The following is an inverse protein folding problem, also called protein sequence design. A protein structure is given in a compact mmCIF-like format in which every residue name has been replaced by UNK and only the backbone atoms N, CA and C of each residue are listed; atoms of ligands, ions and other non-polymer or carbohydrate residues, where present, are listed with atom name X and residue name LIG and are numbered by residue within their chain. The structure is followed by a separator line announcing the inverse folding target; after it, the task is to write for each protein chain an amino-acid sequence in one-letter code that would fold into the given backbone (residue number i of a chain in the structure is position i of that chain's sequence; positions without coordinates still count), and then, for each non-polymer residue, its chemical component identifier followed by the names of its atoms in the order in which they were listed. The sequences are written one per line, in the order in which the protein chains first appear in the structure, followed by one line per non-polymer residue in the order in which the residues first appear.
data_IF_977776701303
#
_entry.id   IF_977776701303
#
_cell.length_a   1.000
_cell.length_b   1.000
_cell.length_c   1.000
_cell.angle_alpha   90.00
_cell.angle_beta   90.00
_cell.angle_gamma   90.00
#
_symmetry.space_group_name_H-M   'P 1'
#
loop_
_entity.id
_entity.type
_entity.pdbx_description
1 polymer ?
#
# COMPACT_ATOMS: atom_id res chain seq x y z
N UNK A 1 15.94 5.99 -17.91
CA UNK A 1 15.49 6.94 -17.43
C UNK A 1 14.19 7.65 -17.20
N UNK A 2 13.27 7.44 -18.63
CA UNK A 2 12.32 7.61 -18.84
C UNK A 2 11.03 6.23 -18.50
N UNK A 3 11.46 5.01 -18.24
CA UNK A 3 10.88 3.83 -17.98
C UNK A 3 10.85 4.56 -15.89
N UNK A 4 11.82 4.92 -15.62
CA UNK A 4 12.10 5.38 -14.25
C UNK A 4 10.90 6.43 -13.67
N UNK A 5 10.97 7.51 -14.68
CA UNK A 5 10.33 8.50 -14.31
C UNK A 5 8.03 7.94 -14.27
N UNK A 6 8.42 7.32 -15.36
CA UNK A 6 6.72 7.24 -16.09
C UNK A 6 6.76 6.38 -14.63
N UNK A 7 7.15 4.76 -14.18
CA UNK A 7 7.07 4.02 -12.65
C UNK A 7 6.68 5.00 -11.48
N UNK A 8 7.75 6.34 -11.00
CA UNK A 8 7.48 7.26 -10.05
C UNK A 8 6.26 8.19 -10.34
N UNK A 9 5.91 8.45 -11.74
CA UNK A 9 4.88 9.44 -11.77
C UNK A 9 3.60 8.22 -11.10
N UNK A 10 3.44 7.27 -11.68
CA UNK A 10 2.21 6.48 -11.70
C UNK A 10 2.39 6.07 -10.33
N UNK A 11 3.60 5.74 -9.33
CA UNK A 11 3.60 5.83 -7.62
C UNK A 11 2.77 7.21 -7.17
N UNK A 12 3.13 8.50 -7.98
CA UNK A 12 2.96 9.46 -7.31
C UNK A 12 1.19 10.07 -7.40
N UNK A 13 0.75 9.08 -8.95
CA UNK A 13 -0.57 9.36 -9.36
C UNK A 13 -1.45 8.73 -7.90
N UNK A 14 -0.86 7.50 -7.69
CA UNK A 14 -1.74 6.58 -6.91
C UNK A 14 -2.06 7.16 -5.75
N UNK A 15 -0.85 7.18 -5.19
CA UNK A 15 -0.15 8.63 -4.55
C UNK A 15 -1.31 9.56 -4.11
N UNK A 16 -1.88 10.51 -4.97
CA UNK A 16 -3.01 11.66 -5.03
C UNK A 16 -4.16 11.14 -5.19
N UNK A 17 -4.67 10.09 -5.92
CA UNK A 17 -5.99 9.57 -5.51
C UNK A 17 -6.44 9.04 -4.18
N UNK A 18 -5.58 8.60 -3.46
CA UNK A 18 -6.34 8.01 -2.55
C UNK A 18 -6.00 9.28 -1.01
N UNK A 19 -5.80 10.30 -1.33
CA UNK A 19 -5.32 11.50 0.15
C UNK A 19 -4.61 10.82 1.06
N UNK A 20 -3.47 10.51 0.61
CA UNK A 20 -2.28 10.29 1.90
C UNK A 20 -1.90 11.33 2.53
N UNK A 21 -1.87 11.46 3.61
CA UNK A 21 -1.33 12.31 4.78
C UNK A 21 0.64 12.09 4.83
N UNK A 22 1.03 11.00 4.39
CA UNK A 22 2.79 10.71 4.96
C UNK A 22 3.48 10.31 3.37
N UNK A 23 3.09 10.26 2.49
CA UNK A 23 3.64 9.97 1.27
C UNK A 23 4.84 10.95 0.89
N UNK A 24 6.16 10.15 1.00
CA UNK A 24 7.25 10.72 0.65
C UNK A 24 7.84 10.12 -0.72
N UNK A 25 7.68 11.03 -1.72
CA UNK A 25 7.79 11.15 -3.31
C UNK A 25 9.73 10.86 -3.03
N UNK A 26 10.39 11.36 -2.06
CA UNK A 26 11.92 11.30 -1.86
C UNK A 26 12.27 9.99 -1.75
N UNK A 27 11.82 9.42 -0.76
CA UNK A 27 12.09 7.99 0.32
C UNK A 27 11.77 6.96 -0.71
N UNK A 28 10.82 7.14 -1.56
CA UNK A 28 10.00 6.18 -2.77
C UNK A 28 11.12 6.08 -3.75
N UNK A 29 11.67 7.09 -4.11
CA UNK A 29 12.42 7.11 -5.18
C UNK A 29 13.75 6.96 -5.06
N UNK A 30 14.73 7.02 -3.34
CA UNK A 30 15.45 6.65 -3.08
C UNK A 30 15.47 5.33 -3.26
N UNK A 31 14.44 4.16 -2.48
CA UNK A 31 14.49 3.26 -2.48
C UNK A 31 14.55 2.08 -3.79
N UNK A 32 13.65 3.10 -4.37
CA UNK A 32 13.74 2.43 -5.97
C UNK A 32 14.98 1.97 -6.43
N UNK A 33 15.82 3.29 -6.55
CA UNK A 33 16.97 3.36 -6.64
C UNK A 33 18.12 2.64 -6.38
N UNK A 34 17.89 1.98 -4.68
CA UNK A 34 19.01 1.69 -4.44
C UNK A 34 19.06 0.39 -4.65
N UNK A 35 17.16 -0.61 -4.27
CA UNK A 35 17.15 -1.60 -4.75
C UNK A 35 17.62 -2.25 -6.24
N UNK A 36 17.33 -1.20 -7.67
CA UNK A 36 17.94 -1.43 -8.59
C UNK A 36 19.60 -1.91 -8.22
N UNK A 37 20.37 -1.20 -7.67
CA UNK A 37 21.71 -1.50 -7.08
C UNK A 37 22.14 -2.68 -6.67
N UNK A 38 21.24 -3.06 -5.89
CA UNK A 38 21.02 -4.51 -5.16
C UNK A 38 20.80 -5.20 -5.85
N UNK A 39 19.95 -5.67 -6.62
CA UNK A 39 20.00 -6.72 -7.78
C UNK A 39 20.85 -7.09 -8.66
N UNK A 40 20.50 -8.32 -8.63
CA UNK A 40 21.87 -8.74 -10.01
C UNK A 40 21.68 -9.13 -11.37
N UNK A 41 19.98 -9.20 -11.09
CA UNK A 41 19.49 -9.72 -12.60
C UNK A 41 18.85 -8.08 -13.62
N UNK A 42 18.80 -8.58 -14.28
CA UNK A 42 18.45 -7.32 -15.40
C UNK A 42 17.04 -7.30 -15.96
N UNK A 43 16.24 -8.45 -15.63
CA UNK A 43 15.26 -8.90 -16.30
C UNK A 43 14.30 -9.04 -15.87
N UNK A 44 14.19 -8.20 -13.80
CA UNK A 44 12.88 -8.20 -13.81
C UNK A 44 12.92 -6.81 -12.35
N UNK A 45 13.42 -6.06 -12.86
CA UNK A 45 13.34 -4.66 -11.94
C UNK A 45 12.23 -3.82 -11.39
N UNK A 46 10.68 -4.89 -11.60
CA UNK A 46 9.51 -4.04 -11.53
C UNK A 46 8.63 -4.35 -10.72
N UNK A 47 8.98 -5.69 -9.89
CA UNK A 47 7.91 -5.69 -8.90
C UNK A 47 9.18 -5.35 -7.52
N UNK A 48 10.21 -5.95 -7.07
CA UNK A 48 11.00 -5.52 -6.31
C UNK A 48 11.35 -4.20 -5.82
N UNK A 49 11.45 -3.43 -7.15
CA UNK A 49 11.86 -1.94 -6.75
C UNK A 49 10.54 -1.13 -6.73
N UNK A 50 9.06 -1.98 -7.06
CA UNK A 50 8.23 -1.21 -6.47
C UNK A 50 8.05 -1.57 -5.31
N UNK A 51 7.89 -2.66 -4.73
CA UNK A 51 7.81 -2.87 -3.66
C UNK A 51 8.23 -2.10 -2.18
N UNK A 52 9.76 -1.49 -2.74
CA UNK A 52 10.73 -0.75 -1.68
C UNK A 52 10.19 0.47 -1.87
N UNK A 53 10.12 1.09 -3.46
CA UNK A 53 9.25 2.38 -3.14
C UNK A 53 8.09 2.76 -2.56
N UNK A 54 7.20 1.45 -2.52
CA UNK A 54 5.31 1.82 -2.17
C UNK A 54 6.23 1.79 -0.11
N UNK A 55 7.16 0.76 -0.09
CA UNK A 55 7.22 0.75 1.49
C UNK A 55 7.88 2.31 2.20
N UNK A 56 9.25 2.38 1.07
CA UNK A 56 9.61 3.50 1.78
C UNK A 56 9.37 4.58 1.42
N UNK A 57 7.82 5.13 0.30
CA UNK A 57 7.14 6.07 0.33
C UNK A 57 6.05 6.14 0.78
N UNK A 58 5.63 5.24 1.74
CA UNK A 58 4.44 5.30 3.06
C UNK A 58 5.37 5.49 4.23
N UNK A 59 6.41 5.78 4.32
CA UNK A 59 7.90 6.06 5.41
C UNK A 59 7.50 5.02 6.39
N UNK A 60 7.36 3.95 6.26
CA UNK A 60 7.40 2.74 6.91
C UNK A 60 8.36 2.47 7.99
N UNK A 61 8.06 2.17 9.41
CA UNK A 61 8.88 1.96 10.31
C UNK A 61 9.15 0.63 10.84
N UNK A 62 8.63 -0.06 11.30
CA UNK A 62 8.29 -1.31 10.99
C UNK A 62 7.30 -2.49 9.90
N UNK A 63 8.63 -2.73 8.71
CA UNK A 63 8.68 -3.61 7.98
C UNK A 63 8.17 -5.21 8.38
N UNK A 64 7.15 -5.82 8.05
CA UNK A 64 7.56 -7.38 8.45
C UNK A 64 7.00 -7.93 7.05
N UNK A 65 8.04 -9.02 6.65
CA UNK A 65 7.69 -10.10 5.19
C UNK A 65 7.72 -11.58 5.95
N UNK A 66 6.68 -12.18 5.53
CA UNK A 66 6.38 -13.55 5.77
C UNK A 66 6.46 -14.20 4.26
N UNK A 67 7.86 -14.97 4.55
CA UNK A 67 8.22 -15.66 3.12
C UNK A 67 7.33 -16.94 3.55
N UNK A 68 7.17 -17.67 1.91
CA UNK A 68 7.08 -19.29 1.42
C UNK A 68 8.14 -20.50 2.06
N UNK A 69 9.14 -19.28 1.58
CA UNK A 69 10.71 -20.59 1.82
C UNK A 69 11.87 -19.28 1.94
N UNK A 70 13.32 -19.66 1.73
CA UNK A 70 14.24 -18.48 1.95
C UNK A 70 13.84 -17.12 1.48
N UNK A 71 14.23 -16.06 2.52
CA UNK A 71 14.31 -14.28 1.84
C UNK A 71 15.01 -14.33 0.39
N UNK A 72 14.71 -13.30 0.00
CA UNK A 72 14.83 -13.39 -1.50
C UNK A 72 14.87 -11.97 -1.82
N UNK A 73 15.08 -11.56 -3.07
CA UNK A 73 15.25 -10.48 -3.71
C UNK A 73 13.96 -9.14 -2.38
N UNK A 74 12.31 -9.49 -2.11
CA UNK A 74 11.65 -9.07 -2.00
C UNK A 74 12.06 -8.26 -0.32
N UNK A 75 12.94 -9.32 0.25
CA UNK A 75 13.15 -8.85 1.61
C UNK A 75 14.50 -7.98 1.45
N UNK A 76 15.14 -8.16 0.49
CA UNK A 76 16.34 -7.22 0.39
C UNK A 76 15.50 -5.80 -0.12
N UNK A 77 14.01 -5.73 -0.86
CA UNK A 77 13.91 -4.78 -0.87
C UNK A 77 13.07 -3.74 0.18
N UNK A 78 12.68 -4.64 1.21
CA UNK A 78 12.17 -3.92 2.77
C UNK A 78 13.76 -3.08 2.86
N UNK A 79 14.47 -4.01 3.15
CA UNK A 79 15.88 -3.95 3.52
C UNK A 79 16.11 -2.37 3.22
N UNK A 80 16.16 -1.99 1.33
CA UNK A 80 16.32 -0.80 1.00
C UNK A 80 15.90 0.39 1.38
N UNK A 81 14.00 -0.36 1.85
CA UNK A 81 13.42 0.97 2.46
C UNK A 81 13.35 1.22 3.52
N UNK A 82 13.69 0.50 4.29
CA UNK A 82 14.55 0.38 5.77
C UNK A 82 15.54 1.48 5.85
N UNK A 83 16.47 1.08 4.93
CA UNK A 83 18.12 2.41 5.08
C UNK A 83 16.84 3.93 4.56
N UNK A 84 15.72 4.01 4.39
CA UNK A 84 15.86 5.28 3.36
C UNK A 84 14.98 5.72 4.62
N UNK A 85 13.75 5.17 5.36
CA UNK A 85 12.94 6.00 6.60
C UNK A 85 13.88 5.21 7.51
N UNK A 86 14.86 4.86 7.80
CA UNK A 86 15.15 4.75 9.60
C UNK A 86 14.61 3.27 9.94
N UNK A 87 13.30 2.63 9.16
CA UNK A 87 12.68 1.66 9.82
C UNK A 87 13.72 0.40 10.12
N UNK A 88 12.97 -0.61 10.47
CA UNK A 88 13.55 -2.28 10.35
C UNK A 88 12.30 -2.87 9.82
N UNK A 89 13.20 -4.52 9.61
CA UNK A 89 12.12 -5.20 8.83
C UNK A 89 12.84 -6.65 9.89
N UNK A 90 11.17 -6.80 9.79
CA UNK A 90 10.90 -8.96 10.56
C UNK A 90 11.10 -9.42 9.23
N UNK A 91 12.04 -10.63 8.74
CA UNK A 91 11.98 -11.49 8.30
C UNK A 91 11.65 -12.85 8.72
N UNK A 92 9.89 -13.02 8.58
CA UNK A 92 9.39 -14.53 9.06
C UNK A 92 9.65 -15.70 8.14
N UNK A 93 10.40 -16.14 8.06
CA UNK A 93 10.79 -17.51 7.34
C UNK A 93 10.16 -18.83 8.22
N UNK A 94 9.58 -20.15 7.43
CA UNK A 94 9.13 -21.34 7.36
C UNK A 94 9.95 -21.60 8.93
N UNK A 95 9.89 -23.16 9.25
CA UNK A 95 10.90 -23.90 10.03
C UNK A 95 12.21 -24.36 9.54
N UNK A 96 11.72 -24.77 7.88
CA UNK A 96 12.45 -25.27 6.99
C UNK A 96 12.89 -24.37 5.81
N UNK A 97 12.52 -23.17 5.80
CA UNK A 97 12.85 -22.06 5.24
C UNK A 97 14.23 -21.65 5.06
N UNK A 98 15.05 -21.83 4.74
CA UNK A 98 16.90 -21.63 4.54
C UNK A 98 17.32 -20.75 5.03
N UNK A 99 17.10 -20.49 6.62
CA UNK A 99 17.21 -19.19 7.38
C UNK A 99 19.18 -18.79 7.00
N UNK A 100 19.80 -20.05 6.75
CA UNK A 100 21.18 -19.91 6.31
C UNK A 100 21.73 -18.95 4.94
N UNK A 101 20.62 -19.72 3.80
CA UNK A 101 20.75 -19.01 2.84
C UNK A 101 20.06 -17.16 2.69
N UNK A 102 19.17 -17.22 3.50
CA UNK A 102 18.52 -16.08 4.08
C UNK A 102 19.53 -15.21 4.60
N UNK A 103 20.28 -15.35 5.28
CA UNK A 103 21.45 -14.81 6.17
C UNK A 103 22.41 -14.37 5.14
N UNK A 104 23.09 -15.30 4.01
CA UNK A 104 24.15 -15.50 3.04
C UNK A 104 23.84 -14.20 2.52
N UNK A 105 22.65 -14.22 1.80
CA UNK A 105 21.99 -12.79 0.90
C UNK A 105 22.23 -11.84 1.60
N UNK A 106 21.15 -11.54 2.30
CA UNK A 106 21.19 -10.34 2.93
C UNK A 106 21.90 -9.74 3.89
N UNK A 107 22.77 -10.42 4.74
CA UNK A 107 24.52 -10.23 5.69
C UNK A 107 25.43 -10.31 4.87
N UNK A 108 25.77 -10.28 3.72
CA UNK A 108 26.60 -10.55 2.59
C UNK A 108 26.39 -8.80 2.14
N UNK A 109 26.02 -8.00 2.58
CA UNK A 109 25.75 -6.52 1.87
C UNK A 109 26.21 -5.72 3.01
N UNK A 110 27.39 -5.11 2.62
CA UNK A 110 27.93 -4.18 3.59
C UNK A 110 26.69 -3.20 4.30
N UNK A 111 25.45 -3.02 4.25
CA UNK A 111 24.51 -2.17 5.30
C UNK A 111 23.62 -3.07 5.72
N UNK A 112 23.31 -3.85 6.03
CA UNK A 112 22.61 -5.58 6.83
C UNK A 112 22.00 -4.43 8.00
N UNK A 113 22.12 -3.90 8.63
CA UNK A 113 21.70 -3.51 9.60
C UNK A 113 20.41 -3.33 9.99
N UNK A 114 19.34 -3.60 9.59
CA UNK A 114 17.96 -2.97 9.64
C UNK A 114 17.20 -4.45 9.51
N UNK A 115 17.58 -5.45 9.13
CA UNK A 115 16.40 -7.17 9.03
C UNK A 115 16.92 -7.78 10.48
N UNK A 116 15.14 -8.27 10.83
CA UNK A 116 15.80 -9.47 11.94
C UNK A 116 15.07 -10.74 12.15
N UNK A 117 15.68 -11.35 11.99
CA UNK A 117 15.08 -13.20 11.04
C UNK A 117 14.04 -14.02 12.19
N UNK A 118 13.07 -14.54 11.56
CA UNK A 118 12.09 -15.09 12.86
C UNK A 118 11.47 -16.34 12.31
N UNK A 119 12.10 -16.88 12.91
CA UNK A 119 11.28 -18.74 12.49
C UNK A 119 9.70 -18.97 13.07
N UNK A 120 8.75 -18.92 12.53
CA UNK A 120 7.84 -19.59 12.85
C UNK A 120 6.68 -19.27 12.34
N UNK A 121 5.04 -19.55 12.55
CA UNK A 121 4.15 -19.33 12.10
C UNK A 121 3.88 -18.13 11.53
N UNK A 122 3.87 -17.76 10.45
CA UNK A 122 3.31 -16.40 10.16
C UNK A 122 1.96 -16.10 10.41
N UNK A 123 1.06 -16.43 10.49
CA UNK A 123 -0.26 -15.70 10.60
C UNK A 123 -0.56 -15.54 12.10
N UNK A 124 0.01 -16.38 13.07
CA UNK A 124 0.22 -16.29 14.58
C UNK A 124 0.96 -15.15 14.78
N UNK A 125 2.08 -14.69 14.51
CA UNK A 125 2.96 -13.74 14.60
C UNK A 125 2.60 -12.68 14.47
N UNK A 126 2.08 -12.39 13.26
CA UNK A 126 1.53 -11.38 12.74
C UNK A 126 0.11 -10.60 13.38
N UNK A 127 -0.39 -12.04 13.70
CA UNK A 127 -1.92 -11.41 14.46
C UNK A 127 -1.32 -11.07 15.96
N UNK A 128 -0.31 -11.37 16.90
CA UNK A 128 0.43 -11.38 18.08
C UNK A 128 1.30 -10.54 18.55
N UNK A 129 2.80 -10.88 17.83
CA UNK A 129 3.81 -10.10 18.33
C UNK A 129 4.12 -8.78 17.23
N UNK A 130 3.60 -8.89 16.13
CA UNK A 130 3.87 -7.92 15.04
C UNK A 130 2.08 -6.80 14.54
N UNK A 131 1.71 -6.72 15.51
CA UNK A 131 0.28 -6.30 15.22
C UNK A 131 0.15 -4.89 14.97
N UNK A 132 1.69 -4.54 15.46
CA UNK A 132 2.01 -2.93 15.11
C UNK A 132 2.66 -2.60 14.00
N UNK A 133 3.09 -3.48 13.63
CA UNK A 133 3.60 -3.24 11.36
C UNK A 133 2.83 -2.14 10.84
N UNK A 134 3.23 -1.51 10.25
CA UNK A 134 2.57 -0.46 9.19
C UNK A 134 3.01 -0.65 7.68
N UNK A 135 3.92 -1.97 7.68
CA UNK A 135 3.76 -2.14 6.46
C UNK A 135 4.30 -4.13 6.25
N UNK A 136 3.07 -4.83 5.93
CA UNK A 136 3.28 -5.87 5.92
C UNK A 136 3.14 -6.76 4.36
N UNK A 137 4.30 -7.34 4.32
CA UNK A 137 4.54 -8.15 3.00
C UNK A 137 4.58 -9.59 2.93
N UNK A 138 3.84 -10.31 2.32
CA UNK A 138 3.14 -11.62 2.17
C UNK A 138 3.48 -12.33 1.41
N UNK A 139 3.90 -13.81 0.67
CA UNK A 139 4.51 -14.24 -0.50
C UNK A 139 3.38 -15.37 -0.98
N UNK A 140 2.16 -15.28 -1.62
CA UNK A 140 1.03 -15.28 -1.86
C UNK A 140 1.29 -16.92 -2.05
N UNK A 141 2.67 -17.85 -2.26
CA UNK A 141 2.61 -18.89 -2.25
C UNK A 141 2.22 -19.53 -0.55
N UNK A 142 2.64 -18.82 0.04
CA UNK A 142 2.43 -19.08 1.59
C UNK A 142 0.74 -19.20 1.65
N UNK A 143 0.28 -20.14 1.70
CA UNK A 143 -1.26 -20.98 2.07
C UNK A 143 -1.72 -20.49 3.10
N UNK A 144 -0.88 -20.67 4.09
CA UNK A 144 -1.08 -20.42 6.05
C UNK A 144 -1.31 -19.29 5.87
N UNK A 145 -1.35 -17.92 5.31
CA UNK A 145 -1.22 -16.75 6.04
C UNK A 145 -2.61 -15.87 5.07
N UNK A 146 -3.74 -16.38 5.94
CA UNK A 146 -4.95 -15.63 5.33
C UNK A 146 -4.74 -14.00 5.31
N UNK A 147 -4.70 -12.95 4.18
CA UNK A 147 -4.29 -11.83 4.09
C UNK A 147 -5.87 -11.13 4.90
N UNK A 148 -7.15 -11.76 4.47
CA UNK A 148 -8.87 -11.51 4.60
C UNK A 148 -8.70 -11.19 6.50
N UNK A 149 -8.07 -12.17 7.16
CA UNK A 149 -8.07 -12.28 8.49
C UNK A 149 -6.82 -11.28 9.20
N UNK A 150 -5.99 -10.80 8.46
CA UNK A 150 -4.87 -9.90 9.04
C UNK A 150 -5.28 -8.62 8.55
N UNK A 151 -6.10 -8.39 7.44
CA UNK A 151 -6.79 -6.92 7.25
C UNK A 151 -8.11 -6.88 7.98
N UNK A 152 -9.30 -7.66 8.42
CA UNK A 152 -10.23 -8.07 9.64
C UNK A 152 -9.67 -7.39 10.81
N UNK A 153 -8.93 -8.54 11.37
CA UNK A 153 -8.18 -8.07 12.66
C UNK A 153 -7.33 -6.44 12.73
N UNK A 154 -7.21 -6.08 11.95
CA UNK A 154 -6.53 -4.37 12.15
C UNK A 154 -7.32 -3.41 11.30
N UNK A 155 -9.19 -3.72 11.54
CA UNK A 155 -9.82 -2.59 10.79
C UNK A 155 -10.20 -1.41 11.74
N UNK A 156 -9.65 -2.14 13.09
CA UNK A 156 -10.21 -0.59 14.08
C UNK A 156 -8.67 0.12 14.95
N UNK A 157 -7.81 -0.76 13.90
CA UNK A 157 -5.77 0.10 14.30
C UNK A 157 -6.26 1.44 13.94
N UNK A 158 -5.62 2.04 14.98
CA UNK A 158 -5.71 3.90 15.06
C UNK A 158 -4.27 4.17 14.39
N UNK A 159 -3.53 3.65 14.02
CA UNK A 159 -2.60 3.99 12.95
C UNK A 159 -2.67 3.07 11.85
N UNK A 160 -2.52 3.64 10.44
CA UNK A 160 -2.91 3.22 9.34
C UNK A 160 -1.63 1.51 9.03
N UNK A 161 -2.15 0.83 8.31
CA UNK A 161 -0.68 -0.37 7.80
C UNK A 161 -1.30 -0.54 6.46
N UNK A 162 -0.54 -0.79 5.45
CA UNK A 162 -0.42 -1.28 4.41
C UNK A 162 0.46 -2.70 4.12
N UNK A 163 -1.10 -3.87 3.64
CA UNK A 163 -0.74 -5.27 3.87
C UNK A 163 -0.47 -4.88 1.55
N UNK A 164 0.68 -5.65 1.27
CA UNK A 164 1.01 -6.52 0.31
C UNK A 164 1.43 -7.55 0.17
N UNK A 165 0.62 -8.11 -0.78
CA UNK A 165 0.68 -9.84 -1.08
C UNK A 165 1.42 -10.00 -2.23
N UNK A 166 2.53 -10.47 -2.78
CA UNK A 166 3.60 -10.32 -4.50
C UNK A 166 3.38 -11.69 -4.81
N UNK A 167 3.23 -12.09 -6.36
CA UNK A 167 3.02 -13.59 -6.95
C UNK A 167 1.55 -13.87 -6.75
N UNK A 168 0.30 -12.75 -6.21
CA UNK A 168 -0.65 -13.42 -6.21
C UNK A 168 -1.71 -13.70 -7.52
N UNK A 169 -0.98 -13.69 -8.90
CA UNK A 169 -1.25 -14.19 -10.18
C UNK A 169 -1.03 -16.04 -10.32
N UNK A 170 -0.11 -16.79 -8.85
CA UNK A 170 0.32 -17.72 -9.13
C UNK A 170 -0.95 -18.91 -8.87
N UNK A 171 -0.84 -20.00 -9.23
CA UNK A 171 -1.89 -20.94 -9.12
C UNK A 171 -1.87 -21.12 -7.49
N UNK A 172 -2.83 -20.88 -6.95
CA UNK A 172 -3.39 -21.01 -5.54
C UNK A 172 -3.42 -20.00 -4.70
N UNK A 173 -3.13 -18.84 -5.16
CA UNK A 173 -3.50 -17.86 -4.20
C UNK A 173 -5.23 -16.69 -4.63
N UNK A 174 -6.05 -17.44 -5.99
CA UNK A 174 -7.43 -17.09 -5.96
C UNK A 174 -8.28 -17.05 -5.15
N UNK A 175 -7.70 -17.56 -4.02
CA UNK A 175 -8.74 -18.09 -2.72
C UNK A 175 -8.66 -16.28 -2.26
N UNK A 176 -7.34 -15.97 -2.03
CA UNK A 176 -7.03 -14.81 -1.02
C UNK A 176 -7.65 -13.68 -1.62
N UNK A 177 -7.65 -13.40 -3.42
CA UNK A 177 -7.84 -12.41 -3.91
C UNK A 177 -9.64 -12.48 -3.78
N UNK A 178 -10.05 -13.47 -3.53
CA UNK A 178 -11.94 -13.36 -3.44
C UNK A 178 -12.45 -12.87 -1.88
N UNK A 179 -11.44 -13.82 -0.91
CA UNK A 179 -12.00 -13.28 0.44
C UNK A 179 -11.94 -11.46 0.52
N UNK A 180 -10.90 -10.95 -0.21
CA UNK A 180 -11.07 -9.63 0.03
C UNK A 180 -12.07 -8.30 -0.34
N UNK A 181 -13.29 -8.92 -1.10
CA UNK A 181 -14.34 -8.21 -0.83
C UNK A 181 -14.47 -7.36 -0.18
N UNK A 182 -14.46 -5.98 -0.36
CA UNK A 182 -15.19 -4.47 0.31
C UNK A 182 -13.79 -4.34 1.17
N UNK A 183 -12.59 -4.62 1.10
CA UNK A 183 -11.25 -4.04 1.72
C UNK A 183 -10.88 -3.31 0.85
N UNK A 184 -10.50 -2.14 0.59
CA UNK A 184 -9.48 -1.44 -0.57
C UNK A 184 -8.36 -1.96 -1.11
N UNK A 185 -8.65 -3.03 -1.68
CA UNK A 185 -7.76 -3.89 -1.85
C UNK A 185 -7.39 -3.82 -3.50
N UNK A 186 -6.39 -3.68 -4.21
CA UNK A 186 -5.98 -3.42 -5.54
C UNK A 186 -4.84 -4.58 -5.83
N UNK A 187 -5.70 -5.21 -7.08
CA UNK A 187 -4.30 -6.23 -7.75
C UNK A 187 -3.91 -5.59 -8.75
N UNK A 188 -2.39 -5.24 -8.87
CA UNK A 188 -1.57 -4.70 -9.82
C UNK A 188 -0.72 -5.89 -10.56
N UNK A 189 -1.03 -5.47 -12.07
CA UNK A 189 -0.45 -6.86 -13.07
C UNK A 189 1.23 -5.89 -13.12
N UNK A 190 2.06 -6.13 -11.97
CA UNK A 190 3.07 -5.99 -11.54
C UNK A 190 4.00 -7.15 -11.16
N UNK A 191 4.81 -8.22 -11.98
CA UNK A 191 5.64 -8.86 -11.94
C UNK A 191 4.53 -10.49 -11.48
N UNK A 192 3.97 -11.02 -10.66
CA UNK A 192 3.10 -12.44 -10.37
C UNK A 192 2.26 -11.79 -9.97
N UNK A 193 2.13 -10.50 -10.01
CA UNK A 193 1.00 -9.72 -9.36
C UNK A 193 1.01 -9.28 -7.86
N UNK A 194 0.45 -7.82 -7.29
CA UNK A 194 0.85 -7.20 -6.10
C UNK A 194 -0.89 -7.05 -5.83
N UNK A 195 -1.00 -7.79 -5.09
CA UNK A 195 -2.31 -7.50 -3.67
C UNK A 195 -1.93 -6.56 -2.51
N UNK A 196 -2.58 -5.02 -2.90
CA UNK A 196 -2.17 -3.87 -2.24
C UNK A 196 -3.53 -3.52 -1.55
N UNK A 197 -3.36 -4.09 -0.26
CA UNK A 197 -4.88 -3.21 0.79
C UNK A 197 -4.22 -2.34 2.18
N UNK A 198 -4.78 -1.45 2.00
CA UNK A 198 -4.61 -0.45 2.93
C UNK A 198 -6.07 -0.36 3.59
N UNK A 199 -5.40 0.18 5.22
CA UNK A 199 -6.40 0.25 5.90
C UNK A 199 -6.16 2.01 6.77
N UNK A 200 -6.81 2.99 6.87
CA UNK A 200 -6.38 4.24 7.22
C UNK A 200 -6.60 4.18 8.89
N UNK A 201 -5.85 4.98 9.39
CA UNK A 201 -6.56 4.54 11.08
C UNK A 201 -7.17 5.89 11.19
N UNK A 202 -8.13 6.82 10.21
CA UNK A 202 -8.62 7.97 10.61
C UNK A 202 -10.18 7.82 9.80
N UNK A 203 -10.09 6.70 9.02
CA UNK A 203 -11.43 6.45 8.07
C UNK A 203 -12.39 5.69 9.67
N UNK A 204 -12.22 5.89 10.93
CA UNK A 204 -13.18 5.55 11.76
C UNK A 204 -14.42 7.30 12.03
N UNK A 205 -13.88 8.41 11.83
CA UNK A 205 -14.39 9.27 11.79
C UNK A 205 -16.25 9.03 11.40
N UNK A 206 -15.67 8.94 9.80
CA UNK A 206 -16.82 9.51 9.35
C UNK A 206 -17.80 7.96 8.78
N UNK A 207 -16.98 6.31 9.07
CA UNK A 207 -17.62 5.37 9.21
C UNK A 207 -18.76 5.39 10.40
N UNK A 208 -17.98 5.78 11.55
CA UNK A 208 -19.07 6.12 13.00
C UNK A 208 -20.32 7.03 12.56
N UNK A 209 -20.06 8.00 12.29
CA UNK A 209 -21.03 9.18 11.16
C UNK A 209 -22.13 8.33 9.95
N UNK A 210 -21.53 7.59 9.37
CA UNK A 210 -22.29 6.83 8.68
C UNK A 210 -23.18 5.89 9.18
N UNK A 211 -22.83 4.58 9.82
CA UNK A 211 -23.54 4.28 10.39
C UNK A 211 -24.68 4.49 11.65
N UNK A 212 -24.04 5.46 12.21
CA UNK A 212 -25.18 6.17 13.24
C UNK A 212 -26.16 6.38 12.09
N UNK A 213 -26.18 7.36 11.33
CA UNK A 213 -27.34 7.26 10.04
C UNK A 213 -27.53 6.64 9.59
N UNK A 214 -27.45 5.12 9.82
CA UNK A 214 -27.87 4.54 9.36
C UNK A 214 -29.07 3.46 9.90
N UNK A 215 -28.72 3.76 11.31
CA UNK A 215 -29.54 3.09 12.79
C UNK A 215 -30.41 4.03 13.13
N UNK A 216 -30.53 4.73 13.20
CA UNK A 216 -31.87 6.07 13.40
C UNK A 216 -32.91 5.98 12.15
N UNK A 217 -33.06 5.08 11.48
CA UNK A 217 -34.88 5.25 10.09
C UNK A 217 -35.82 4.53 11.67
N UNK A 218 -35.80 4.67 12.59
CA UNK A 218 -37.14 4.09 13.34
C UNK A 218 -37.74 5.60 13.54
N UNK A 219 -38.57 6.34 13.39
CA UNK A 219 -39.85 7.18 13.81
C UNK A 219 -39.33 8.18 14.71
N UNK A 220 -39.04 9.47 14.12
CA UNK A 220 -40.36 10.48 14.70
C UNK A 220 -40.39 11.77 13.57
N UNK A 221 -41.58 11.81 13.07
CA UNK A 221 -42.21 13.05 12.75
C UNK A 221 -41.80 14.17 13.64
N UNK A 222 -41.34 15.00 14.41
CA UNK A 222 -41.18 16.72 14.81
C UNK A 222 -40.73 17.54 13.97
N UNK A 223 -41.49 18.58 13.50
CA UNK A 223 -40.30 19.79 12.90
C UNK A 223 -39.14 20.85 14.04
N UNK A 224 -38.57 20.61 14.10
CA UNK A 224 -37.56 22.23 14.56
C UNK A 224 -36.81 22.34 13.36
N UNK A 225 -36.81 23.72 13.26
CA UNK A 225 -35.96 24.08 12.31
C UNK A 225 -35.17 24.64 12.88
N UNK A 226 -33.67 24.59 12.02
CA UNK A 226 -32.24 24.72 12.70
C UNK A 226 -31.56 24.86 11.64
N UNK A 227 -30.95 26.31 11.61
CA UNK A 227 -30.17 26.41 10.25
C UNK A 227 -28.68 26.17 10.51
N UNK A 228 -28.83 24.76 9.92
CA UNK A 228 -27.30 24.33 9.45
C UNK A 228 -26.76 24.57 8.03
N UNK A 229 -25.81 25.66 7.59
CA UNK A 229 -25.69 26.18 6.35
C UNK A 229 -25.14 24.28 5.76
N UNK A 230 -25.25 23.96 4.92
CA UNK A 230 -24.89 22.92 4.21
C UNK A 230 -23.94 23.20 3.44
N UNK A 231 -23.10 22.85 3.93
CA UNK A 231 -21.48 23.38 3.06
C UNK A 231 -21.65 22.38 1.84
N UNK A 232 -22.34 23.03 0.60
CA UNK A 232 -21.54 22.27 -0.52
C UNK A 232 -20.46 22.16 -0.99
N UNK A 233 -19.71 20.89 -0.33
CA UNK A 233 -18.49 21.01 -0.94
C UNK A 233 -18.22 20.94 -2.14
N UNK A 234 -17.79 22.43 -3.11
CA UNK A 234 -17.24 21.91 -3.92
C UNK A 234 -16.60 21.29 -4.62
N UNK A 235 -17.04 20.46 -5.26
CA UNK A 235 -16.31 19.57 -6.16
C UNK A 235 -15.02 20.04 -6.66
N UNK A 236 -13.78 20.06 -6.86
CA UNK A 236 -13.13 20.52 -7.35
C UNK A 236 -12.40 19.49 -8.71
N UNK A 237 -12.14 19.14 -9.28
CA UNK A 237 -11.53 18.64 -10.37
C UNK A 237 -10.35 18.57 -10.95
N UNK A 238 -9.13 18.34 -10.83
CA UNK A 238 -8.19 18.20 -11.06
C UNK A 238 -7.77 17.60 -12.22
N UNK A 239 -7.06 18.49 -13.64
CA UNK A 239 -6.98 18.24 -15.40
C UNK A 239 -5.24 17.80 -15.17
N UNK A 240 -4.97 17.23 -15.52
CA UNK A 240 -3.40 16.81 -15.70
C UNK A 240 -3.22 17.19 -17.28
N UNK A 241 -2.81 17.43 -17.96
CA UNK A 241 -2.03 17.66 -19.37
C UNK A 241 -0.79 17.22 -19.40
N UNK A 242 -0.48 16.41 -19.97
CA UNK A 242 0.93 15.94 -20.58
C UNK A 242 1.62 16.37 -21.47
N UNK A 243 2.81 17.45 -22.05
CA UNK A 243 2.69 17.80 -22.87
C UNK A 243 3.56 16.35 -24.03
N UNK A 244 3.28 16.18 -25.31
CA UNK A 244 4.01 15.18 -25.65
C UNK A 244 5.10 15.11 -26.34
N UNK A 245 5.50 16.28 -26.03
CA UNK A 245 6.60 16.14 -26.93
C UNK A 245 8.62 16.99 -25.91
N UNK A 246 7.80 17.49 -24.42
CA UNK A 246 8.55 17.40 -23.63
C UNK A 246 8.91 16.88 -22.37
N UNK A 247 7.64 16.41 -22.61
CA UNK A 247 6.85 15.45 -20.50
C UNK A 247 6.70 16.16 -20.04
N UNK A 248 6.57 17.56 -20.31
CA UNK A 248 6.48 18.82 -19.02
C UNK A 248 4.54 18.40 -19.13
N UNK A 249 4.18 18.67 -17.54
CA UNK A 249 3.05 18.36 -16.83
C UNK A 249 2.71 19.97 -16.71
N UNK A 250 1.46 20.30 -17.24
CA UNK A 250 0.79 21.17 -16.95
C UNK A 250 -0.58 21.06 -16.32
N UNK A 251 -0.71 21.83 -14.81
CA UNK A 251 -1.67 20.91 -13.98
C UNK A 251 -2.80 22.34 -13.74
N UNK A 252 -3.80 22.26 -14.40
CA UNK A 252 -5.40 23.18 -14.12
C UNK A 252 -6.17 23.17 -12.97
N UNK A 253 -6.64 23.62 -12.34
CA UNK A 253 -7.64 23.74 -11.27
C UNK A 253 -8.84 24.18 -11.78
N UNK A 254 -9.83 22.97 -11.89
CA UNK A 254 -10.92 23.42 -12.92
C UNK A 254 -12.13 23.41 -11.93
N UNK A 255 -12.94 24.53 -11.22
CA UNK A 255 -14.23 24.38 -10.76
C UNK A 255 -15.56 23.73 -11.57
N UNK A 256 -15.74 23.02 -11.22
CA UNK A 256 -16.88 22.38 -11.58
C UNK A 256 -18.03 23.04 -11.26
N UNK A 257 -18.94 24.08 -11.71
CA UNK A 257 -19.71 24.80 -11.48
C UNK A 257 -21.33 23.65 -11.73
N UNK A 258 -22.25 23.86 -11.04
CA UNK A 258 -23.48 22.98 -10.61
C UNK A 258 -24.38 23.31 -11.96
N UNK A 259 -24.43 22.41 -12.82
CA UNK A 259 -25.25 22.76 -14.35
C UNK A 259 -26.18 22.98 -13.68
N UNK A 260 -26.81 24.30 -13.55
CA UNK A 260 -28.50 24.74 -14.12
C UNK A 260 -27.69 25.16 -15.22
N UNK A 261 -29.37 24.77 -15.90
CA UNK A 261 -29.38 24.22 -17.02
C UNK A 261 -30.07 25.37 -17.43
N UNK A 262 -28.95 25.76 -19.03
CA UNK A 262 -29.99 26.66 -19.89
C UNK A 262 -29.12 26.00 -20.94
N UNK A 263 -30.49 25.35 -21.90
CA UNK A 263 -30.53 25.48 -23.13
C UNK A 263 -30.09 27.19 -24.04
N UNK A 264 -29.38 26.79 -24.75
CA UNK A 264 -28.79 28.03 -25.68
C UNK A 264 -28.99 27.52 -27.05
N UNK A 265 -29.89 27.58 -27.85
CA UNK A 265 -30.54 26.78 -28.99
C UNK A 265 -29.50 27.83 -30.15
N UNK A 266 -29.35 27.27 -31.54
CA UNK A 266 -28.29 27.20 -32.48
C UNK A 266 -27.97 28.92 -32.53
#
# INVERSE_FOLDING_TARGET
IQQTQITIVHLYTQAKKSKMGSWSAENATKAYLKTLKMGHKANEPDEVEFISALAAGNNAQLMVVACAGAADATALALVAAAHQTGGRVICILQENGGLMQSEELILGLDHACHVEFVIGDAQHLLLTHYRDADFVLIDCNLETVEMAALVDANKERRNGVVFVGYNAFRKGSSSQSNSLVGCRTQLLPIGEGLLVTRINGSDQANRKIIRANSTNNNNNNNNNVNNGKKTHKRSHSWVVKVDKCTGEEHVFRVKSFPNHGRQIEA
#
